data_IF_119777416628
#
_entry.id   IF_119777416628
#
_cell.length_a   1.000
_cell.length_b   1.000
_cell.length_c   1.000
_cell.angle_alpha   90.00
_cell.angle_beta   90.00
_cell.angle_gamma   90.00
#
_symmetry.space_group_name_H-M   'P 1'
#
loop_
_entity.id
_entity.type
_entity.pdbx_description
1 polymer ?
#
# COMPACT_ATOMS: atom_id res chain seq x y z
N UNK A 1 31.90 4.52 4.72
CA UNK A 1 30.90 4.25 3.20
C UNK A 1 29.17 4.23 3.59
N UNK A 2 28.03 5.24 3.10
CA UNK A 2 27.40 4.99 3.33
C UNK A 2 26.48 4.41 3.15
N UNK A 3 25.53 4.17 3.79
CA UNK A 3 24.66 2.44 3.82
C UNK A 3 23.21 3.54 3.22
N UNK A 4 23.31 3.40 1.86
CA UNK A 4 22.17 4.03 1.06
C UNK A 4 20.79 4.04 1.17
N UNK A 5 20.08 5.13 1.70
CA UNK A 5 18.59 5.16 1.97
C UNK A 5 18.00 4.13 0.96
N UNK A 6 17.04 3.17 1.67
CA UNK A 6 16.21 2.36 1.03
C UNK A 6 15.47 3.52 1.00
N UNK A 7 15.01 4.61 0.27
CA UNK A 7 13.53 5.18 0.47
C UNK A 7 12.43 4.53 0.08
N UNK A 8 11.55 4.64 1.29
CA UNK A 8 10.66 4.22 1.30
C UNK A 8 9.21 3.93 0.74
N UNK A 9 9.77 3.43 -0.86
CA UNK A 9 8.89 2.97 -1.69
C UNK A 9 7.76 2.33 -1.80
N UNK A 10 7.38 2.13 -0.22
CA UNK A 10 6.18 1.33 -0.06
C UNK A 10 5.22 2.44 0.38
N UNK A 11 5.89 3.39 1.49
CA UNK A 11 4.78 4.02 1.97
C UNK A 11 4.68 5.49 1.06
N UNK A 12 6.17 5.78 0.66
CA UNK A 12 6.28 7.19 -0.28
C UNK A 12 6.91 6.58 -1.88
N UNK A 13 6.39 6.08 -2.87
CA UNK A 13 6.83 6.26 -4.06
C UNK A 13 6.97 7.45 -4.81
N UNK A 14 8.30 7.79 -5.06
CA UNK A 14 8.99 8.80 -5.50
C UNK A 14 8.05 9.57 -6.82
N UNK A 15 6.91 8.88 -7.41
CA UNK A 15 6.23 9.46 -8.20
C UNK A 15 4.64 9.29 -8.03
N UNK A 16 3.94 10.70 -7.71
CA UNK A 16 2.70 10.69 -7.34
C UNK A 16 2.53 11.68 -6.08
N UNK A 17 3.60 12.51 -5.35
CA UNK A 17 3.68 13.80 -4.53
C UNK A 17 3.27 14.92 -5.22
N UNK A 18 1.76 15.25 -5.73
CA UNK A 18 1.81 16.16 -6.34
C UNK A 18 0.48 16.86 -5.00
N UNK A 19 0.61 17.33 -4.33
CA UNK A 19 0.03 18.08 -3.24
C UNK A 19 0.37 17.88 -1.95
N UNK A 20 -0.80 18.65 -1.17
CA UNK A 20 -0.64 18.89 0.42
C UNK A 20 -1.08 17.95 1.15
N UNK A 21 -2.40 16.75 0.09
CA UNK A 21 -2.64 15.77 1.00
C UNK A 21 -2.43 14.64 -0.16
N UNK A 22 -2.35 13.18 1.16
CA UNK A 22 -2.11 11.87 0.31
C UNK A 22 -3.26 11.40 -0.15
N UNK A 23 -3.04 10.49 -1.56
CA UNK A 23 -4.37 10.23 -2.29
C UNK A 23 -5.26 8.94 -1.50
N UNK A 24 -4.47 8.30 -0.67
CA UNK A 24 -5.61 7.59 0.39
C UNK A 24 -6.54 8.02 1.30
N UNK A 25 -6.20 9.23 1.62
CA UNK A 25 -7.00 10.10 3.03
C UNK A 25 -8.06 11.03 1.93
N UNK A 26 -7.75 11.42 0.69
CA UNK A 26 -8.99 11.77 0.12
C UNK A 26 -9.75 10.36 -0.51
N UNK A 27 -9.43 9.52 -0.92
CA UNK A 27 -10.27 8.27 -1.42
C UNK A 27 -11.07 7.72 -0.11
N UNK A 28 -10.54 8.25 0.92
CA UNK A 28 -11.03 7.91 2.68
C UNK A 28 -12.17 9.27 2.72
N UNK A 29 -12.09 10.33 2.54
CA UNK A 29 -13.11 11.60 2.45
C UNK A 29 -14.30 11.08 1.37
N UNK A 30 -13.91 10.14 0.61
CA UNK A 30 -15.24 9.94 -0.56
C UNK A 30 -15.49 8.77 -0.34
N UNK A 31 -15.34 8.63 0.83
CA UNK A 31 -15.98 6.82 1.51
C UNK A 31 -15.61 5.95 0.58
N UNK A 32 -14.86 5.67 -0.60
CA UNK A 32 -14.41 4.79 -1.29
C UNK A 32 -13.03 3.60 -0.69
N UNK A 33 -12.49 4.02 0.54
CA UNK A 33 -11.99 2.76 0.96
C UNK A 33 -12.09 2.00 1.04
N UNK A 34 -13.03 0.94 1.57
CA UNK A 34 -13.39 -0.15 1.68
C UNK A 34 -13.32 -0.85 0.09
N UNK A 35 -13.77 -0.18 -0.76
CA UNK A 35 -13.18 -1.27 -2.27
C UNK A 35 -11.98 -0.85 -2.47
N UNK A 36 -11.91 -0.03 -2.48
CA UNK A 36 -10.32 0.65 -2.66
C UNK A 36 -9.44 -0.11 -2.56
N UNK A 37 -9.23 -0.50 -0.75
CA UNK A 37 -8.27 -1.32 0.00
C UNK A 37 -8.39 -2.78 -0.38
N UNK A 38 -9.66 -3.33 -0.36
CA UNK A 38 -10.04 -4.84 -0.34
C UNK A 38 -9.31 -4.94 -2.01
N UNK A 39 -9.40 -4.29 -3.01
CA UNK A 39 -9.46 -4.41 -4.16
C UNK A 39 -7.84 -5.09 -4.73
N UNK A 40 -7.01 -3.52 -3.73
CA UNK A 40 -5.60 -3.35 -3.78
C UNK A 40 -5.21 -5.02 -3.04
N UNK A 41 -5.54 -5.18 -1.89
CA UNK A 41 -5.32 -6.69 -1.33
C UNK A 41 -5.22 -7.58 -2.19
N UNK A 42 -6.45 -7.82 -2.57
CA UNK A 42 -6.77 -8.75 -3.50
C UNK A 42 -5.58 -8.85 -5.06
N UNK A 43 -5.45 -8.13 -5.70
CA UNK A 43 -4.20 -7.36 -6.09
C UNK A 43 -2.97 -7.94 -6.19
N UNK A 44 -2.58 -7.68 -5.21
CA UNK A 44 -1.29 -7.26 -4.35
C UNK A 44 -0.83 -9.07 -4.09
N UNK A 45 -1.72 -9.54 -3.62
CA UNK A 45 -2.20 -11.02 -3.16
C UNK A 45 -1.75 -12.15 -4.56
N UNK A 46 -2.84 -11.29 -4.99
CA UNK A 46 -2.71 -12.43 -6.81
C UNK A 46 -1.39 -12.31 -7.42
N UNK A 47 -0.47 -11.13 -7.60
CA UNK A 47 0.64 -10.75 -8.13
C UNK A 47 1.75 -11.24 -7.43
N UNK A 48 1.85 -11.77 -5.84
CA UNK A 48 3.05 -12.09 -5.48
C UNK A 48 3.51 -13.32 -5.89
N UNK A 49 5.08 -13.39 -5.96
CA UNK A 49 5.41 -14.46 -6.67
C UNK A 49 5.27 -14.98 -8.74
N UNK A 50 4.86 -13.90 -9.45
CA UNK A 50 4.08 -13.43 -10.83
C UNK A 50 5.02 -12.34 -11.04
N UNK A 51 5.77 -12.02 -10.53
CA UNK A 51 5.96 -10.69 -11.04
C UNK A 51 7.42 -11.03 -11.72
N UNK A 52 7.46 -11.06 -12.89
CA UNK A 52 8.65 -11.05 -13.56
C UNK A 52 9.03 -9.15 -14.21
N UNK A 53 10.32 -9.44 -13.84
CA UNK A 53 10.90 -7.61 -13.68
C UNK A 53 12.36 -7.99 -13.55
N UNK A 54 13.54 -7.19 -14.14
CA UNK A 54 14.57 -7.60 -14.10
C UNK A 54 15.07 -6.88 -12.55
N UNK A 55 14.89 -6.06 -12.17
CA UNK A 55 15.48 -5.14 -11.46
C UNK A 55 15.82 -5.62 -9.70
N UNK A 56 15.04 -6.44 -9.50
CA UNK A 56 14.91 -7.20 -8.35
C UNK A 56 15.30 -8.62 -8.36
N UNK A 57 15.16 -9.19 -7.18
CA UNK A 57 14.99 -11.05 -6.84
C UNK A 57 13.42 -11.20 -6.50
N UNK A 58 13.57 -12.86 -7.16
CA UNK A 58 12.22 -13.05 -7.40
C UNK A 58 11.42 -12.61 -6.01
N UNK A 59 11.93 -13.28 -5.10
CA UNK A 59 12.01 -12.96 -3.43
C UNK A 59 11.16 -11.75 -3.13
N UNK A 60 11.96 -11.11 -2.83
CA UNK A 60 12.02 -10.01 -2.55
C UNK A 60 10.69 -8.62 -3.25
N UNK A 61 10.89 -8.84 -4.18
CA UNK A 61 9.38 -8.76 -4.92
C UNK A 61 8.16 -9.17 -3.91
N UNK A 62 7.56 -10.62 -4.21
CA UNK A 62 6.94 -11.19 -3.95
C UNK A 62 6.75 -10.98 -1.83
N UNK A 63 7.60 -10.48 -1.46
CA UNK A 63 7.73 -9.92 -0.13
C UNK A 63 7.25 -8.37 -0.06
N UNK A 64 7.38 -7.65 -1.23
CA UNK A 64 7.05 -6.83 -1.18
C UNK A 64 5.93 -6.44 -1.60
N UNK A 65 5.13 -7.39 -2.64
CA UNK A 65 3.49 -7.38 -2.96
C UNK A 65 2.53 -7.75 -1.60
N UNK A 66 3.27 -8.87 -0.65
CA UNK A 66 2.29 -8.94 0.55
C UNK A 66 2.49 -7.88 1.35
N UNK A 67 3.82 -7.45 1.80
CA UNK A 67 4.07 -5.79 2.63
C UNK A 67 3.00 -5.03 1.56
N UNK A 68 2.68 -4.26 0.72
CA UNK A 68 1.76 -4.01 0.07
C UNK A 68 0.38 -4.45 0.32
N UNK A 69 0.24 -5.56 0.06
CA UNK A 69 -1.29 -6.04 0.69
C UNK A 69 -1.61 -6.19 2.17
N UNK A 70 -0.77 -6.07 3.53
CA UNK A 70 -0.84 -6.35 4.22
C UNK A 70 -1.04 -4.68 4.92
N UNK A 71 -0.13 -3.56 3.89
CA UNK A 71 -0.66 -2.51 4.11
C UNK A 71 -2.28 -1.88 4.29
N UNK A 72 -2.73 -2.41 2.88
CA UNK A 72 -3.90 -1.65 2.39
C UNK A 72 -5.40 -2.21 3.54
N UNK A 73 -4.60 -3.97 3.69
CA UNK A 73 -5.32 -4.41 5.17
C UNK A 73 -5.54 -4.14 6.35
N UNK A 74 -4.16 -3.58 7.06
CA UNK A 74 -4.40 -2.82 7.99
C UNK A 74 -4.65 -1.08 8.08
N UNK A 75 -4.61 -0.74 7.33
CA UNK A 75 -5.62 0.79 6.67
C UNK A 75 -7.23 0.58 6.77
N UNK A 76 -7.65 -0.71 5.94
CA UNK A 76 -8.76 -0.73 6.59
C UNK A 76 -9.50 -1.11 7.58
N UNK A 77 -8.54 -1.87 8.56
CA UNK A 77 -9.00 -2.03 9.91
C UNK A 77 -8.95 -1.14 10.61
N UNK A 78 -7.96 -0.15 10.49
CA UNK A 78 -7.82 0.94 11.18
C UNK A 78 -9.11 2.38 10.65
N UNK A 79 -9.65 2.31 9.83
CA UNK A 79 -10.44 2.66 9.33
C UNK A 79 -11.94 2.13 9.71
N UNK A 80 -12.19 1.04 9.85
CA UNK A 80 -13.54 0.40 10.96
C UNK A 80 -13.48 0.56 12.23
N UNK A 81 -12.50 0.32 12.67
CA UNK A 81 -11.90 0.90 14.14
C UNK A 81 -12.20 2.42 14.51
N UNK A 82 -11.67 3.15 13.81
CA UNK A 82 -12.21 4.58 14.05
C UNK A 82 -13.69 4.76 13.90
N UNK A 83 -14.69 4.33 12.72
CA UNK A 83 -15.70 4.34 12.58
C UNK A 83 -16.67 3.67 14.34
N UNK A 84 -16.35 2.58 14.66
CA UNK A 84 -16.87 1.93 15.84
C UNK A 84 -16.55 2.82 17.47
N UNK A 85 -15.31 3.84 17.31
CA UNK A 85 -15.14 4.47 18.46
C UNK A 85 -16.53 6.13 18.27
N UNK A 86 -16.61 6.33 16.62
CA UNK A 86 -17.51 7.17 16.75
C UNK A 86 -18.55 6.93 16.90
N UNK A 87 -19.65 5.76 17.11
CA UNK A 87 -20.54 5.42 17.42
C UNK A 87 -20.78 5.00 18.51
#
# INVERSE_FOLDING_TARGET
MNKDKIEDQVNHPAHYTDGNIEVIDYIEDKGLIEGFCKGNVIKYVSRAGKKESASLELLDKEIQDLEKARWYLDRLITYYKKQRKEN
#
